data_IF_039780133742
#
_entry.id   IF_039780133742
#
_cell.length_a   1.000
_cell.length_b   1.000
_cell.length_c   1.000
_cell.angle_alpha   90.00
_cell.angle_beta   90.00
_cell.angle_gamma   90.00
#
_symmetry.space_group_name_H-M   'P 1'
#
loop_
_entity.id
_entity.type
_entity.pdbx_description
1 polymer ?
2 non-polymer ?
3 non-polymer ?
4 non-polymer ?
5 water ?
#
# COMPACT_ATOMS: atom_id res chain seq x y z
N UNK A 22 -16.28 -12.08 -3.47
CA UNK A 22 -16.18 -12.24 -1.99
C UNK A 22 -14.72 -12.41 -1.56
N UNK A 23 -14.21 -11.41 -0.83
CA UNK A 23 -12.80 -11.35 -0.39
C UNK A 23 -11.79 -11.79 -1.45
N UNK A 24 -11.80 -11.12 -2.60
CA UNK A 24 -10.73 -11.32 -3.56
C UNK A 24 -9.56 -10.39 -3.23
N UNK A 25 -8.39 -10.82 -3.68
CA UNK A 25 -7.16 -10.09 -3.48
C UNK A 25 -6.43 -10.07 -4.79
N UNK A 26 -5.49 -9.13 -4.94
CA UNK A 26 -4.69 -9.02 -6.16
C UNK A 26 -3.46 -8.18 -5.90
N UNK A 27 -2.47 -8.28 -6.78
CA UNK A 27 -1.29 -7.41 -6.70
C UNK A 27 -1.57 -6.05 -7.35
N UNK A 28 -0.84 -5.01 -6.94
CA UNK A 28 -1.11 -3.68 -7.51
C UNK A 28 -0.66 -3.52 -8.97
N UNK A 29 0.29 -4.34 -9.41
CA UNK A 29 0.76 -4.31 -10.81
C UNK A 29 0.67 -5.76 -11.30
N UNK A 30 -0.52 -6.15 -11.80
CA UNK A 30 -0.82 -7.59 -11.93
C UNK A 30 -0.03 -8.36 -13.01
N UNK A 31 0.62 -7.63 -13.92
CA UNK A 31 1.49 -8.25 -14.93
C UNK A 31 2.81 -8.79 -14.35
N UNK A 32 3.19 -8.26 -13.20
CA UNK A 32 4.37 -8.69 -12.49
C UNK A 32 3.94 -9.68 -11.39
N UNK A 33 2.79 -9.39 -10.77
CA UNK A 33 2.30 -10.20 -9.66
C UNK A 33 3.21 -9.96 -8.48
N UNK A 34 3.54 -11.02 -7.75
CA UNK A 34 4.37 -10.87 -6.56
C UNK A 34 5.73 -10.26 -6.90
N UNK A 35 6.38 -10.81 -7.93
CA UNK A 35 7.72 -10.38 -8.30
C UNK A 35 8.71 -10.53 -7.17
N UNK A 36 9.70 -9.64 -7.12
CA UNK A 36 10.78 -9.76 -6.14
C UNK A 36 11.02 -8.40 -5.50
N UNK A 37 11.46 -8.42 -4.25
CA UNK A 37 11.70 -7.19 -3.48
C UNK A 37 13.09 -7.18 -2.89
N UNK A 38 13.71 -6.01 -2.82
CA UNK A 38 15.00 -5.88 -2.15
C UNK A 38 14.77 -5.83 -0.64
N UNK A 39 15.84 -5.97 0.14
CA UNK A 39 15.73 -5.93 1.60
C UNK A 39 15.03 -4.67 2.10
N UNK A 40 15.38 -3.53 1.50
CA UNK A 40 14.80 -2.22 1.85
C UNK A 40 13.30 -2.11 1.54
N UNK A 41 12.86 -2.76 0.46
CA UNK A 41 11.46 -2.69 0.05
C UNK A 41 10.50 -3.54 0.89
N UNK A 42 11.02 -4.60 1.51
CA UNK A 42 10.18 -5.54 2.25
C UNK A 42 9.60 -4.92 3.52
N UNK A 43 8.49 -5.48 3.99
CA UNK A 43 7.90 -5.09 5.26
C UNK A 43 8.77 -5.56 6.43
N UNK A 44 8.78 -4.77 7.51
CA UNK A 44 9.37 -5.19 8.78
C UNK A 44 10.78 -4.71 9.01
N UNK A 45 11.59 -5.55 9.65
CA UNK A 45 12.97 -5.22 9.99
C UNK A 45 13.86 -6.15 9.18
N UNK A 46 14.56 -5.60 8.20
CA UNK A 46 15.33 -6.41 7.27
C UNK A 46 16.67 -5.78 7.01
N UNK A 47 17.69 -6.61 6.69
CA UNK A 47 18.95 -6.09 6.16
C UNK A 47 18.68 -5.21 4.95
N UNK A 48 19.25 -4.01 4.95
CA UNK A 48 18.99 -3.02 3.91
C UNK A 48 18.02 -1.94 4.37
N UNK A 49 17.29 -2.21 5.45
CA UNK A 49 16.31 -1.26 5.97
C UNK A 49 16.79 -0.45 7.16
N UNK A 50 18.09 -0.53 7.46
CA UNK A 50 18.65 0.09 8.68
C UNK A 50 18.60 1.60 8.66
N UNK A 51 18.50 2.18 7.47
CA UNK A 51 18.42 3.64 7.32
C UNK A 51 17.13 4.26 7.88
N UNK A 52 16.08 3.45 8.06
CA UNK A 52 14.81 3.94 8.61
C UNK A 52 14.84 3.92 10.14
N UNK A 53 14.03 4.79 10.76
CA UNK A 53 13.89 4.84 12.22
C UNK A 53 13.52 3.48 12.75
N UNK A 54 14.25 3.04 13.78
CA UNK A 54 14.11 1.71 14.36
C UNK A 54 14.34 0.57 13.36
N UNK A 55 14.87 0.89 12.18
CA UNK A 55 15.07 -0.10 11.12
C UNK A 55 13.79 -0.80 10.66
N UNK A 56 12.65 -0.13 10.84
CA UNK A 56 11.34 -0.74 10.57
C UNK A 56 10.67 -0.10 9.36
N UNK A 57 10.18 -0.95 8.47
CA UNK A 57 9.43 -0.51 7.29
C UNK A 57 8.00 -0.95 7.46
N UNK A 58 7.08 0.01 7.54
CA UNK A 58 5.67 -0.28 7.88
C UNK A 58 4.81 -0.66 6.66
N UNK A 59 5.44 -1.00 5.55
CA UNK A 59 4.68 -1.31 4.35
C UNK A 59 5.53 -2.09 3.39
N UNK A 60 5.06 -2.18 2.14
CA UNK A 60 5.74 -2.90 1.08
C UNK A 60 5.91 -1.95 -0.10
N UNK A 61 7.14 -1.80 -0.57
CA UNK A 61 7.43 -0.92 -1.70
C UNK A 61 7.46 -1.67 -3.03
N UNK A 62 6.75 -1.13 -4.02
CA UNK A 62 6.75 -1.68 -5.37
C UNK A 62 7.44 -0.65 -6.25
N UNK A 63 8.70 -0.89 -6.62
CA UNK A 63 9.45 0.07 -7.45
C UNK A 63 9.05 0.03 -8.90
N UNK A 64 9.22 1.14 -9.61
CA UNK A 64 8.91 1.17 -11.04
C UNK A 64 9.81 0.22 -11.83
N UNK A 65 10.99 -0.09 -11.30
CA UNK A 65 11.91 -1.04 -11.95
C UNK A 65 11.53 -2.50 -11.68
N UNK A 66 11.40 -2.85 -10.40
CA UNK A 66 11.07 -4.22 -10.00
C UNK A 66 9.62 -4.63 -10.28
N UNK A 67 8.70 -3.65 -10.21
CA UNK A 67 7.27 -3.91 -10.47
C UNK A 67 6.73 -2.90 -11.43
N UNK A 68 7.11 -3.03 -12.72
CA UNK A 68 6.75 -2.01 -13.71
C UNK A 68 5.26 -1.95 -13.97
N UNK A 69 4.81 -0.75 -14.35
CA UNK A 69 3.42 -0.54 -14.71
C UNK A 69 3.04 0.89 -14.40
N UNK A 70 1.93 1.33 -14.97
CA UNK A 70 1.48 2.68 -14.75
C UNK A 70 0.29 2.71 -13.79
N UNK A 71 -0.80 2.04 -14.15
CA UNK A 71 -1.99 2.01 -13.31
C UNK A 71 -1.71 1.23 -12.02
N UNK A 72 -2.09 1.81 -10.89
CA UNK A 72 -2.02 1.14 -9.59
C UNK A 72 -3.38 0.49 -9.33
N UNK A 73 -3.40 -0.84 -9.25
CA UNK A 73 -4.65 -1.61 -9.10
C UNK A 73 -4.92 -1.91 -7.65
N UNK A 74 -6.17 -1.74 -7.21
CA UNK A 74 -6.53 -1.97 -5.82
C UNK A 74 -6.27 -3.44 -5.49
N UNK A 75 -5.69 -3.67 -4.32
CA UNK A 75 -5.30 -5.03 -3.91
C UNK A 75 -6.47 -5.78 -3.27
N UNK A 76 -7.54 -5.04 -2.99
CA UNK A 76 -8.70 -5.56 -2.25
C UNK A 76 -9.82 -4.56 -2.35
N UNK A 77 -11.06 -5.04 -2.25
CA UNK A 77 -12.24 -4.16 -2.29
C UNK A 77 -12.37 -3.27 -1.06
N UNK A 78 -13.13 -2.19 -1.18
CA UNK A 78 -13.33 -1.32 -0.03
C UNK A 78 -13.96 -0.02 -0.46
N UNK A 79 -14.00 0.94 0.45
CA UNK A 79 -14.47 2.27 0.14
C UNK A 79 -13.35 3.28 0.40
N UNK A 80 -13.18 4.23 -0.52
CA UNK A 80 -12.18 5.27 -0.35
C UNK A 80 -12.65 6.21 0.78
N UNK A 81 -11.86 6.32 1.84
CA UNK A 81 -12.24 7.13 2.99
C UNK A 81 -11.51 8.46 3.03
N UNK A 82 -10.32 8.50 2.43
CA UNK A 82 -9.47 9.65 2.57
C UNK A 82 -8.48 9.77 1.42
N UNK A 83 -8.32 10.99 0.93
CA UNK A 83 -7.25 11.31 0.00
C UNK A 83 -6.59 12.55 0.59
N UNK A 84 -5.29 12.46 0.84
CA UNK A 84 -4.57 13.59 1.43
C UNK A 84 -3.12 13.71 1.05
N UNK A 85 -2.46 14.67 1.69
CA UNK A 85 -1.04 14.89 1.50
C UNK A 85 -0.36 15.03 2.86
N UNK A 86 0.63 14.18 3.13
CA UNK A 86 1.49 14.34 4.29
C UNK A 86 2.89 14.06 3.78
N UNK A 87 3.80 15.05 3.87
CA UNK A 87 5.15 14.86 3.33
C UNK A 87 5.76 13.59 3.93
N UNK A 88 6.37 12.76 3.09
CA UNK A 88 6.78 11.40 3.48
C UNK A 88 5.88 10.34 2.86
N UNK A 89 4.58 10.43 3.12
CA UNK A 89 3.59 9.64 2.37
C UNK A 89 3.34 10.30 1.02
N UNK A 90 3.70 11.59 0.94
CA UNK A 90 3.31 12.45 -0.19
C UNK A 90 1.78 12.35 -0.40
N UNK A 91 1.31 12.27 -1.64
CA UNK A 91 -0.13 12.10 -1.88
C UNK A 91 -0.54 10.64 -1.64
N UNK A 92 -1.57 10.44 -0.81
CA UNK A 92 -1.99 9.07 -0.48
C UNK A 92 -3.50 8.85 -0.58
N UNK A 93 -3.89 7.60 -0.77
CA UNK A 93 -5.29 7.21 -0.81
C UNK A 93 -5.49 6.14 0.25
N UNK A 94 -6.55 6.29 1.06
CA UNK A 94 -6.92 5.32 2.08
C UNK A 94 -8.23 4.63 1.66
N UNK A 95 -8.20 3.30 1.64
CA UNK A 95 -9.36 2.47 1.33
C UNK A 95 -9.63 1.58 2.54
N UNK A 96 -10.89 1.54 2.98
CA UNK A 96 -11.28 0.74 4.15
C UNK A 96 -12.23 -0.36 3.72
N UNK A 97 -11.89 -1.60 4.06
CA UNK A 97 -12.80 -2.74 3.88
C UNK A 97 -13.40 -3.11 5.25
N UNK A 98 -14.04 -4.27 5.35
CA UNK A 98 -14.64 -4.66 6.63
C UNK A 98 -13.60 -4.81 7.74
N UNK A 99 -12.45 -5.36 7.37
CA UNK A 99 -11.41 -5.76 8.30
C UNK A 99 -10.17 -4.86 8.25
N UNK A 100 -9.91 -4.26 7.09
CA UNK A 100 -8.59 -3.63 6.87
C UNK A 100 -8.63 -2.20 6.36
N UNK A 101 -7.61 -1.44 6.74
CA UNK A 101 -7.33 -0.16 6.13
C UNK A 101 -6.10 -0.31 5.23
N UNK A 102 -6.26 0.04 3.96
CA UNK A 102 -5.19 0.01 2.96
C UNK A 102 -4.73 1.43 2.68
N UNK A 103 -3.42 1.66 2.73
CA UNK A 103 -2.87 2.98 2.38
C UNK A 103 -2.01 2.86 1.12
N UNK A 104 -2.37 3.58 0.07
CA UNK A 104 -1.56 3.64 -1.14
C UNK A 104 -0.87 4.99 -1.14
N UNK A 105 0.45 5.00 -1.03
CA UNK A 105 1.16 6.27 -0.87
C UNK A 105 2.40 6.33 -1.76
N UNK A 106 2.96 7.54 -1.87
CA UNK A 106 4.22 7.83 -2.57
C UNK A 106 4.27 7.62 -4.09
N UNK A 107 3.25 6.97 -4.64
CA UNK A 107 3.21 6.67 -6.07
C UNK A 107 2.81 7.87 -6.93
N UNK A 108 2.19 8.87 -6.32
CA UNK A 108 1.49 9.91 -7.08
C UNK A 108 2.14 11.29 -6.82
N UNK A 109 2.80 11.84 -7.85
CA UNK A 109 3.53 13.11 -7.70
C UNK A 109 2.58 14.28 -7.45
N UNK A 110 1.31 14.11 -7.80
CA UNK A 110 0.28 15.09 -7.50
C UNK A 110 -1.09 14.43 -7.48
N UNK A 111 -2.05 15.10 -6.85
CA UNK A 111 -3.38 14.55 -6.65
C UNK A 111 -4.10 14.24 -7.95
N UNK A 112 -3.72 14.94 -9.02
CA UNK A 112 -4.28 14.69 -10.34
C UNK A 112 -3.96 13.29 -10.85
N UNK A 113 -2.92 12.66 -10.30
CA UNK A 113 -2.60 11.26 -10.65
C UNK A 113 -3.49 10.23 -9.96
N UNK A 114 -4.35 10.69 -9.06
CA UNK A 114 -5.27 9.79 -8.37
C UNK A 114 -6.60 9.75 -9.12
N UNK A 115 -7.12 8.54 -9.35
CA UNK A 115 -8.29 8.33 -10.20
C UNK A 115 -9.59 8.21 -9.41
N UNK A 116 -9.47 7.91 -8.11
CA UNK A 116 -10.64 7.64 -7.28
C UNK A 116 -10.99 8.89 -6.46
N UNK A 117 -12.20 8.93 -5.91
CA UNK A 117 -12.68 10.03 -5.06
C UNK A 117 -13.15 9.47 -3.73
N UNK A 118 -13.06 10.26 -2.67
CA UNK A 118 -13.57 9.86 -1.37
C UNK A 118 -15.05 9.43 -1.49
N UNK A 119 -15.41 8.34 -0.81
CA UNK A 119 -16.76 7.78 -0.89
C UNK A 119 -16.95 6.73 -1.97
N UNK A 120 -15.99 6.61 -2.88
CA UNK A 120 -16.10 5.67 -3.98
C UNK A 120 -15.96 4.21 -3.52
N UNK A 121 -16.90 3.38 -3.93
CA UNK A 121 -16.82 1.93 -3.72
C UNK A 121 -15.86 1.36 -4.76
N UNK A 122 -14.84 0.64 -4.31
CA UNK A 122 -13.91 0.04 -5.25
C UNK A 122 -13.80 -1.48 -5.09
N UNK A 123 -13.54 -2.15 -6.21
CA UNK A 123 -13.37 -3.59 -6.25
C UNK A 123 -11.91 -3.91 -6.51
N UNK A 124 -11.46 -5.06 -6.04
CA UNK A 124 -10.12 -5.54 -6.33
C UNK A 124 -9.82 -5.32 -7.81
N UNK A 125 -8.66 -4.76 -8.12
CA UNK A 125 -8.30 -4.53 -9.53
C UNK A 125 -8.65 -3.15 -10.08
N UNK A 126 -9.61 -2.45 -9.46
CA UNK A 126 -9.95 -1.06 -9.86
C UNK A 126 -8.71 -0.15 -9.77
N UNK A 127 -8.57 0.78 -10.71
CA UNK A 127 -7.39 1.65 -10.72
C UNK A 127 -7.50 2.73 -9.65
N UNK A 128 -6.54 2.75 -8.73
CA UNK A 128 -6.46 3.80 -7.70
C UNK A 128 -5.96 5.11 -8.30
N UNK A 129 -4.98 4.97 -9.19
CA UNK A 129 -4.35 6.10 -9.84
C UNK A 129 -3.16 5.61 -10.61
N UNK A 130 -2.31 6.55 -11.04
CA UNK A 130 -1.18 6.25 -11.93
C UNK A 130 0.13 6.62 -11.24
N UNK A 131 1.03 5.65 -11.13
CA UNK A 131 2.32 5.88 -10.49
C UNK A 131 3.22 6.63 -11.46
N UNK A 132 3.73 7.78 -11.03
CA UNK A 132 4.70 8.49 -11.85
C UNK A 132 5.96 8.80 -11.05
N UNK A 133 6.11 8.16 -9.90
CA UNK A 133 7.30 8.30 -9.08
C UNK A 133 8.06 6.98 -9.13
N UNK A 134 9.15 6.87 -8.38
CA UNK A 134 9.94 5.65 -8.40
C UNK A 134 9.27 4.46 -7.72
N UNK A 135 8.25 4.69 -6.88
CA UNK A 135 7.59 3.56 -6.19
C UNK A 135 6.25 3.86 -5.60
N UNK A 136 5.49 2.78 -5.44
CA UNK A 136 4.30 2.76 -4.62
C UNK A 136 4.71 2.13 -3.30
N UNK A 137 4.28 2.73 -2.19
CA UNK A 137 4.32 2.08 -0.89
C UNK A 137 2.90 1.72 -0.50
N UNK A 138 2.69 0.44 -0.21
CA UNK A 138 1.40 -0.07 0.24
C UNK A 138 1.48 -0.43 1.72
N UNK A 139 0.56 0.10 2.52
CA UNK A 139 0.49 -0.23 3.94
C UNK A 139 -0.87 -0.83 4.25
N UNK A 140 -0.89 -1.81 5.15
CA UNK A 140 -2.13 -2.44 5.57
C UNK A 140 -2.18 -2.52 7.09
N UNK A 141 -3.31 -2.12 7.68
CA UNK A 141 -3.49 -2.15 9.13
C UNK A 141 -4.93 -2.51 9.46
N UNK A 142 -5.16 -3.18 10.59
CA UNK A 142 -6.56 -3.32 11.04
C UNK A 142 -7.09 -2.04 11.69
N UNK A 143 -6.17 -1.18 12.13
CA UNK A 143 -6.52 0.09 12.78
C UNK A 143 -7.43 0.92 11.89
N UNK A 144 -8.44 1.50 12.52
CA UNK A 144 -9.51 2.19 11.85
C UNK A 144 -9.17 3.69 11.75
N UNK A 145 -8.41 4.19 12.72
CA UNK A 145 -7.93 5.57 12.74
C UNK A 145 -6.59 5.59 12.02
N UNK A 146 -6.59 6.06 10.77
CA UNK A 146 -5.38 5.99 9.94
C UNK A 146 -4.25 6.88 10.49
N UNK A 147 -4.61 8.04 11.03
CA UNK A 147 -3.61 8.95 11.58
C UNK A 147 -2.88 8.32 12.77
N UNK A 148 -3.62 7.60 13.60
CA UNK A 148 -3.02 6.88 14.71
C UNK A 148 -2.05 5.79 14.19
N UNK A 149 -2.48 5.03 13.18
CA UNK A 149 -1.59 4.06 12.54
C UNK A 149 -0.35 4.77 12.00
N UNK A 150 -0.54 5.91 11.34
CA UNK A 150 0.59 6.65 10.80
C UNK A 150 1.54 7.17 11.90
N UNK A 151 1.00 7.52 13.06
CA UNK A 151 1.83 7.86 14.23
C UNK A 151 2.74 6.71 14.66
N UNK A 152 2.36 5.48 14.29
CA UNK A 152 3.18 4.30 14.53
C UNK A 152 3.94 3.79 13.30
N UNK A 153 4.26 4.69 12.38
CA UNK A 153 5.00 4.33 11.16
C UNK A 153 6.31 3.61 11.43
N UNK A 154 6.95 3.90 12.57
CA UNK A 154 8.27 3.31 12.86
C UNK A 154 8.27 2.34 14.05
N UNK A 155 7.07 1.92 14.42
CA UNK A 155 6.90 1.07 15.58
C UNK A 155 6.42 -0.31 15.17
N UNK A 156 7.29 -1.29 15.40
CA UNK A 156 7.03 -2.69 15.11
C UNK A 156 6.19 -3.34 16.22
N UNK A 157 4.98 -2.84 16.41
CA UNK A 157 4.17 -3.23 17.55
C UNK A 157 2.88 -3.95 17.16
N UNK A 158 2.81 -4.42 15.92
CA UNK A 158 1.59 -5.09 15.44
C UNK A 158 0.59 -4.18 14.76
N UNK A 159 0.84 -2.87 14.73
CA UNK A 159 -0.08 -1.95 14.06
C UNK A 159 -0.18 -2.27 12.55
N UNK A 160 0.97 -2.33 11.90
CA UNK A 160 1.07 -2.58 10.46
C UNK A 160 1.34 -4.02 10.22
N UNK A 161 0.74 -4.54 9.15
CA UNK A 161 0.84 -5.93 8.78
C UNK A 161 1.62 -6.08 7.48
N UNK A 162 2.22 -7.25 7.28
CA UNK A 162 3.02 -7.49 6.08
C UNK A 162 2.09 -7.64 4.86
N UNK A 163 2.08 -6.65 3.94
CA UNK A 163 1.18 -6.76 2.79
C UNK A 163 1.54 -7.93 1.88
N UNK A 164 2.82 -8.31 1.83
CA UNK A 164 3.22 -9.41 0.95
C UNK A 164 2.54 -10.71 1.38
N UNK A 165 2.67 -11.03 2.67
CA UNK A 165 2.05 -12.21 3.26
C UNK A 165 0.54 -12.17 3.13
N UNK A 166 -0.06 -11.01 3.40
CA UNK A 166 -1.51 -10.86 3.30
C UNK A 166 -2.08 -11.07 1.89
N UNK A 167 -1.48 -10.43 0.89
CA UNK A 167 -1.97 -10.54 -0.49
C UNK A 167 -1.74 -11.96 -1.00
N UNK A 168 -0.55 -12.48 -0.74
CA UNK A 168 -0.20 -13.84 -1.12
C UNK A 168 -1.22 -14.85 -0.53
N UNK A 169 -1.44 -14.77 0.78
CA UNK A 169 -2.40 -15.66 1.44
C UNK A 169 -3.83 -15.45 0.95
N UNK A 170 -4.19 -14.18 0.73
CA UNK A 170 -5.52 -13.84 0.22
C UNK A 170 -5.79 -14.43 -1.16
N UNK A 171 -4.82 -14.30 -2.06
CA UNK A 171 -4.92 -14.88 -3.40
C UNK A 171 -4.99 -16.41 -3.32
N UNK A 172 -4.17 -17.01 -2.47
CA UNK A 172 -4.15 -18.48 -2.34
C UNK A 172 -5.50 -19.00 -1.82
N UNK A 173 -6.13 -18.24 -0.92
CA UNK A 173 -7.37 -18.69 -0.27
C UNK A 173 -8.68 -18.30 -0.94
N UNK A 174 -8.62 -17.47 -1.97
CA UNK A 174 -9.86 -17.11 -2.67
C UNK A 174 -10.30 -18.24 -3.61
X LIG B 1 7.98 2.27 1.93
X LIG C 1 -0.79 -1.40 -15.23
X LIG C 1 -1.86 -1.97 -15.54
X LIG C 1 -0.26 -0.58 -16.01
X LIG C 1 -0.16 -1.60 -13.90
X LIG D 1 -7.98 10.46 -13.68
X LIG D 1 -7.92 9.07 -13.98
X LIG D 1 -6.72 10.85 -12.93
X LIG D 1 -5.62 10.08 -13.45
#
# INVERSE_FOLDING_TARGET
>A
MGSSHHHHHSSGENLYFQGGSKDTWGWPFPSVGEGYFSGAQLFGVNPGGEFRMNGFHDGLDFGSIDHPGSAVHAVHSGVVTQIGYIAGLENYVVVRSDEYTFVYQEAFSNKGNISVKVGQQINTGDVIGYRDTSHLHLGITRETNVMKAIANSFNNNGTWLDPRALIKNGIANQ
>B hetero
1 ZN ZN
>C hetero
1 ACT C O OXT CH3
>D hetero
1 EDO C1 O1 C2 O2
#
